data_IF_579990786884
#
_entry.id   IF_579990786884
#
_cell.length_a   1.000
_cell.length_b   1.000
_cell.length_c   1.000
_cell.angle_alpha   90.00
_cell.angle_beta   90.00
_cell.angle_gamma   90.00
#
_symmetry.space_group_name_H-M   'P 1'
#
loop_
_entity.id
_entity.type
_entity.pdbx_description
1 polymer ?
#
# COMPACT_ATOMS: atom_id res chain seq x y z
N UNK A 1 19.27 -10.99 -23.36
CA UNK A 1 17.97 -10.41 -24.01
C UNK A 1 17.05 -10.51 -23.06
N UNK A 2 16.94 -11.80 -22.29
CA UNK A 2 15.39 -12.18 -21.49
C UNK A 2 15.97 -11.21 -20.30
N UNK A 3 16.72 -11.79 -19.76
CA UNK A 3 17.37 -11.07 -18.10
C UNK A 3 16.74 -9.52 -18.16
N UNK A 4 17.12 -8.61 -19.57
CA UNK A 4 16.97 -7.27 -19.43
C UNK A 4 15.48 -7.10 -18.98
N UNK A 5 14.92 -7.14 -19.49
CA UNK A 5 13.47 -7.17 -19.65
C UNK A 5 12.82 -7.51 -18.26
N UNK A 6 12.85 -8.57 -17.57
CA UNK A 6 12.79 -8.61 -16.45
C UNK A 6 13.12 -7.80 -15.63
N UNK A 7 14.67 -7.09 -15.62
CA UNK A 7 15.07 -6.26 -14.71
C UNK A 7 14.49 -4.76 -14.92
N UNK A 8 13.79 -4.30 -15.86
CA UNK A 8 13.22 -3.31 -16.16
C UNK A 8 11.42 -3.30 -15.78
N UNK A 9 10.70 -4.63 -15.87
CA UNK A 9 9.61 -4.72 -15.48
C UNK A 9 9.81 -4.80 -13.94
N UNK A 10 10.43 -5.47 -13.59
CA UNK A 10 10.77 -5.56 -11.90
C UNK A 10 11.18 -4.10 -11.51
N UNK A 11 11.85 -3.38 -12.00
CA UNK A 11 11.90 -1.98 -11.98
C UNK A 11 10.45 -0.67 -11.49
N UNK A 12 9.62 -1.14 -13.27
CA UNK A 12 8.57 -0.22 -13.05
C UNK A 12 7.63 -0.84 -12.31
N UNK A 13 7.58 -1.98 -11.41
CA UNK A 13 6.59 -2.46 -10.26
C UNK A 13 7.24 -2.30 -9.06
N UNK A 14 8.35 -1.79 -8.81
CA UNK A 14 9.21 -1.01 -7.86
C UNK A 14 8.53 0.84 -7.94
N UNK A 15 9.01 1.11 -8.97
CA UNK A 15 8.54 2.19 -9.51
C UNK A 15 6.82 2.51 -8.63
N UNK A 16 5.59 1.88 -9.63
CA UNK A 16 4.18 1.94 -8.86
C UNK A 16 4.54 1.71 -7.60
N UNK A 17 4.91 0.86 -7.17
CA UNK A 17 4.93 0.23 -5.33
C UNK A 17 4.58 1.67 -4.84
N UNK A 18 6.11 2.60 -4.99
CA UNK A 18 6.63 3.58 -4.16
C UNK A 18 5.39 4.69 -4.38
N UNK A 19 5.23 4.89 -5.86
CA UNK A 19 3.45 5.71 -5.82
C UNK A 19 2.63 5.48 -5.00
N UNK A 20 2.44 4.25 -5.12
CA UNK A 20 0.76 4.00 -4.63
C UNK A 20 0.50 3.54 -3.25
N UNK A 21 1.96 3.71 -2.35
CA UNK A 21 2.18 3.60 -1.17
C UNK A 21 2.45 4.75 -0.98
N UNK A 22 2.87 5.93 -1.37
CA UNK A 22 3.01 7.27 -1.40
C UNK A 22 1.04 8.30 -1.25
N UNK A 23 0.57 7.35 -2.46
CA UNK A 23 -0.53 8.00 -2.26
C UNK A 23 -1.83 7.36 -1.40
N UNK A 24 -1.38 6.06 -1.18
CA UNK A 24 -2.15 5.61 -0.11
C UNK A 24 -1.61 6.08 1.49
N UNK A 25 -0.79 6.25 1.71
CA UNK A 25 -0.41 6.60 3.27
C UNK A 25 -1.16 8.46 3.55
N UNK A 26 -0.56 8.91 2.52
CA UNK A 26 -1.29 10.24 2.20
C UNK A 26 -3.21 10.14 2.21
N UNK A 27 -3.44 9.62 1.77
CA UNK A 27 -5.00 9.39 1.79
C UNK A 27 -5.56 8.83 3.29
N UNK A 28 -4.53 8.05 3.94
CA UNK A 28 -5.15 7.68 4.95
C UNK A 28 -4.65 8.88 6.23
N UNK A 29 -3.78 9.77 6.07
CA UNK A 29 -3.33 10.57 6.87
C UNK A 29 -4.59 11.90 6.43
N UNK A 30 -5.53 11.70 5.20
CA UNK A 30 -6.58 12.69 4.88
C UNK A 30 -7.72 12.46 5.71
N UNK A 31 -7.80 11.03 5.90
CA UNK A 31 -9.33 10.80 6.01
C UNK A 31 -8.93 10.08 7.42
N UNK A 32 -7.84 10.22 8.07
CA UNK A 32 -7.96 9.56 9.30
C UNK A 32 -8.24 10.74 10.94
N UNK A 33 -8.98 10.85 12.13
CA UNK A 33 -8.81 11.68 12.69
C UNK A 33 -8.21 11.48 14.14
N UNK A 34 -7.87 12.51 15.04
CA UNK A 34 -6.87 11.81 15.80
C UNK A 34 -7.72 11.29 17.22
N UNK A 35 -9.31 11.35 16.84
CA UNK A 35 -10.23 10.45 17.69
C UNK A 35 -10.19 8.83 17.37
N UNK A 36 -10.24 9.10 16.18
CA UNK A 36 -10.25 7.57 15.08
C UNK A 36 -8.47 6.83 15.78
N UNK A 37 -7.48 7.38 16.02
CA UNK A 37 -6.32 7.02 16.27
C UNK A 37 -5.60 6.67 17.56
N UNK A 38 -6.68 6.96 18.26
CA UNK A 38 -6.80 7.06 20.02
C UNK A 38 -7.72 6.01 20.10
N UNK A 39 -8.98 5.67 19.60
CA UNK A 39 -9.72 4.70 19.98
C UNK A 39 -9.29 3.39 19.17
N UNK A 40 -8.21 3.42 17.96
CA UNK A 40 -8.14 2.31 17.74
C UNK A 40 -7.04 1.94 18.43
N UNK A 41 -6.04 2.85 19.10
CA UNK A 41 -5.02 2.81 20.49
C UNK A 41 -5.75 1.84 21.30
N UNK A 42 -6.59 2.64 21.70
CA UNK A 42 -7.19 1.84 23.04
C UNK A 42 -8.11 0.36 22.85
N UNK A 43 -8.27 0.58 21.52
CA UNK A 43 -9.00 -1.11 21.31
C UNK A 43 -7.65 -2.46 21.55
N UNK A 44 -6.37 -1.89 21.22
CA UNK A 44 -5.09 -2.73 21.32
C UNK A 44 -4.43 -2.48 23.07
N UNK A 45 -5.21 -1.84 24.12
CA UNK A 45 -4.95 -1.54 25.12
C UNK A 45 -3.66 -0.71 24.84
N UNK A 46 -3.17 0.27 24.47
CA UNK A 46 -1.83 1.40 24.55
C UNK A 46 -3.14 2.69 24.61
N UNK A 47 -2.27 3.10 25.61
CA UNK A 47 -2.82 4.36 25.84
C UNK A 47 -1.85 5.93 26.41
N UNK A 48 -1.19 5.38 25.79
CA UNK A 48 0.35 6.73 25.51
C UNK A 48 0.12 6.84 24.30
N UNK A 49 0.88 8.48 24.03
CA UNK A 49 0.74 9.19 22.89
C UNK A 49 1.61 8.41 22.13
N UNK A 50 2.71 8.21 22.52
CA UNK A 50 3.96 7.97 22.03
C UNK A 50 3.26 5.85 21.03
N UNK A 51 2.78 5.41 21.65
CA UNK A 51 2.42 4.02 21.29
C UNK A 51 1.40 4.07 20.25
N UNK A 52 0.39 5.08 20.52
CA UNK A 52 -0.82 5.61 19.91
C UNK A 52 -0.39 6.01 18.12
N UNK A 53 0.80 7.26 18.36
CA UNK A 53 1.51 7.26 16.80
C UNK A 53 2.58 6.30 16.22
N UNK A 54 3.19 5.38 17.03
CA UNK A 54 3.76 4.32 16.57
C UNK A 54 3.00 3.21 15.88
N UNK A 55 1.66 2.44 16.53
CA UNK A 55 0.57 1.97 16.30
C UNK A 55 0.14 2.53 14.96
N UNK A 56 -0.39 3.72 14.90
CA UNK A 56 -1.07 4.41 13.47
C UNK A 56 0.00 4.57 12.11
N UNK A 57 1.29 4.39 12.52
CA UNK A 57 2.25 4.92 11.50
C UNK A 57 2.16 3.34 10.93
N UNK A 58 2.45 2.37 12.20
CA UNK A 58 2.48 0.88 11.56
C UNK A 58 1.58 0.53 10.81
N UNK A 59 0.62 0.74 11.21
CA UNK A 59 -0.89 0.17 10.78
C UNK A 59 -1.04 0.90 9.35
N UNK A 60 -0.73 2.24 9.20
CA UNK A 60 -0.98 3.35 8.21
C UNK A 60 0.06 2.36 6.62
N UNK A 61 1.40 2.32 7.27
CA UNK A 61 2.38 1.45 6.38
C UNK A 61 2.26 0.21 5.84
N UNK A 62 1.41 -0.66 6.51
CA UNK A 62 0.94 -2.48 6.56
C UNK A 62 -0.22 -1.99 5.24
N UNK A 63 -1.35 -1.09 5.86
CA UNK A 63 -2.34 -1.33 5.03
C UNK A 63 -2.01 -0.50 3.65
N UNK A 64 -1.33 0.61 3.39
CA UNK A 64 -0.90 1.11 2.36
C UNK A 64 -0.08 0.11 1.52
N UNK A 65 0.68 -1.27 1.87
CA UNK A 65 1.70 -1.68 1.53
C UNK A 65 0.62 -2.73 0.72
N UNK A 66 -0.24 -3.48 1.51
CA UNK A 66 -1.50 -4.12 1.13
C UNK A 66 -1.65 -3.58 -0.10
N UNK A 67 -2.51 -2.76 0.25
CA UNK A 67 -3.41 -2.33 -1.02
C UNK A 67 -2.73 -1.71 -2.25
N UNK A 68 -0.93 -1.45 -2.55
CA UNK A 68 -0.36 -1.36 -3.20
C UNK A 68 0.02 -2.57 -3.99
N UNK A 69 0.01 -3.85 -3.36
CA UNK A 69 0.28 -4.93 -3.89
C UNK A 69 -0.66 -5.49 -4.56
N UNK A 70 -2.22 -5.06 -3.78
CA UNK A 70 -3.35 -5.91 -4.31
C UNK A 70 -3.70 -4.89 -5.72
N UNK A 71 -3.15 -3.55 -5.96
CA UNK A 71 -3.67 -3.01 -6.91
C UNK A 71 -2.56 -3.58 -8.07
N UNK A 72 -1.78 -3.46 -7.97
CA UNK A 72 -0.34 -3.67 -8.54
C UNK A 72 -1.05 -5.41 -9.38
N UNK A 73 -1.55 -6.03 -8.38
CA UNK A 73 -1.72 -7.55 -8.92
C UNK A 73 -3.02 -7.54 -9.86
N UNK A 74 -4.02 -6.95 -9.00
CA UNK A 74 -5.05 -6.62 -10.26
C UNK A 74 -4.81 -6.33 -11.27
N UNK A 75 -4.08 -4.98 -11.32
CA UNK A 75 -3.87 -4.47 -13.05
C UNK A 75 -3.34 -5.94 -14.28
N UNK A 76 -2.19 -6.27 -12.80
CA UNK A 76 -1.27 -7.45 -13.72
C UNK A 76 -2.26 -8.50 -14.57
N UNK A 77 -3.39 -8.98 -13.56
CA UNK A 77 -4.05 -10.13 -14.03
C UNK A 77 -5.27 -9.48 -14.83
N UNK A 78 -5.63 -8.24 -15.46
CA UNK A 78 -6.50 -7.17 -15.75
C UNK A 78 -5.70 -7.06 -17.39
N UNK A 79 -4.51 -6.45 -17.68
CA UNK A 79 -3.50 -6.90 -18.45
C UNK A 79 -3.54 -7.75 -19.18
N UNK A 80 -3.19 -9.18 -18.54
CA UNK A 80 -3.07 -10.52 -18.51
C UNK A 80 -4.61 -11.12 -19.56
N UNK A 81 -5.50 -11.12 -18.74
CA UNK A 81 -6.58 -11.25 -19.34
C UNK A 81 -7.11 -10.33 -20.62
N UNK A 82 -7.10 -9.31 -20.59
CA UNK A 82 -6.88 -7.92 -21.83
C UNK A 82 -6.48 -8.76 -22.93
N UNK A 83 -5.38 -8.66 -22.64
CA UNK A 83 -4.67 -9.11 -23.84
C UNK A 83 -4.14 -10.64 -24.28
N UNK A 84 -4.82 -11.64 -23.30
CA UNK A 84 -4.86 -13.10 -23.72
C UNK A 84 -6.59 -13.15 -24.18
N UNK A 85 -7.40 -12.08 -24.30
CA UNK A 85 -8.62 -12.31 -25.63
C UNK A 85 -8.26 -11.68 -26.59
N UNK A 86 -7.25 -11.11 -26.90
CA UNK A 86 -7.42 -10.26 -27.99
C UNK A 86 -6.46 -10.95 -29.33
N UNK A 87 -6.09 -12.24 -28.84
CA UNK A 87 -5.97 -13.27 -29.87
C UNK A 87 -6.58 -14.68 -30.01
#
# INVERSE_FOLDING_TARGET
>A
MKWVKYFFAALGYLAAFCVLMTISTQVIDSFVTGEQIEGFAQFWGIHDIEGTLDLYVDASLIISGLVSVLVILLCRIYIRRYLGSSD
#
